data_IF_500817759820
#
_entry.id   IF_500817759820
#
_cell.length_a   1.000
_cell.length_b   1.000
_cell.length_c   1.000
_cell.angle_alpha   90.00
_cell.angle_beta   90.00
_cell.angle_gamma   90.00
#
_symmetry.space_group_name_H-M   'P 1'
#
loop_
_entity.id
_entity.type
_entity.pdbx_description
1 polymer ?
#
# COMPACT_ATOMS: atom_id res chain seq x y z
N UNK A 1 20.33 1.14 13.78
CA UNK A 1 19.48 1.15 12.51
C UNK A 1 18.19 0.71 12.57
N UNK A 2 17.74 -0.50 13.82
CA UNK A 2 16.52 -1.07 13.81
C UNK A 2 15.78 0.23 14.56
N UNK A 3 15.73 1.45 14.96
CA UNK A 3 15.34 2.51 15.40
C UNK A 3 15.11 3.89 14.70
N UNK A 4 16.08 4.17 13.27
CA UNK A 4 16.24 4.53 12.56
C UNK A 4 15.03 4.15 11.42
N UNK A 5 15.17 2.91 10.90
CA UNK A 5 13.73 1.94 9.95
C UNK A 5 12.14 2.25 10.90
N UNK A 6 12.19 1.99 12.59
CA UNK A 6 11.13 2.11 12.92
C UNK A 6 10.46 3.71 12.95
N UNK A 7 11.51 4.46 12.98
CA UNK A 7 11.49 6.01 13.30
C UNK A 7 10.77 6.72 11.68
N UNK A 8 11.41 5.55 10.46
CA UNK A 8 11.12 6.29 9.09
C UNK A 8 9.31 5.46 8.74
N UNK A 9 8.99 4.44 9.29
CA UNK A 9 7.42 3.39 9.42
C UNK A 9 6.86 4.22 10.18
N UNK A 10 6.92 5.02 10.88
CA UNK A 10 6.16 6.03 12.05
C UNK A 10 5.89 7.11 11.26
N UNK A 11 6.47 7.99 10.84
CA UNK A 11 7.03 8.97 10.14
C UNK A 11 5.59 8.90 8.96
N UNK A 12 6.18 8.09 8.19
CA UNK A 12 5.79 7.56 7.05
C UNK A 12 3.78 7.46 7.18
N UNK A 13 3.57 6.77 8.42
CA UNK A 13 2.35 6.63 8.46
C UNK A 13 1.64 7.91 9.49
N UNK A 14 2.24 8.62 9.90
CA UNK A 14 2.15 9.80 10.31
C UNK A 14 1.66 10.66 9.20
N UNK A 15 2.49 10.71 8.00
CA UNK A 15 1.99 11.86 7.10
C UNK A 15 1.39 10.65 5.74
N UNK A 16 0.70 9.90 6.20
CA UNK A 16 -0.41 9.23 5.19
C UNK A 16 0.50 8.93 4.54
N UNK A 17 1.74 8.35 3.84
CA UNK A 17 2.56 7.66 2.86
C UNK A 17 2.13 6.63 2.33
N UNK A 18 1.65 6.84 0.63
CA UNK A 18 1.03 5.34 0.30
C UNK A 18 2.80 4.61 -0.10
N UNK A 19 3.76 5.22 -0.38
CA UNK A 19 5.37 4.65 -0.94
C UNK A 19 6.15 4.90 0.38
N UNK A 20 7.06 3.84 0.80
CA UNK A 20 8.45 4.82 1.14
C UNK A 20 9.57 4.13 0.08
N UNK A 21 10.35 4.92 -0.59
CA UNK A 21 11.58 4.85 -1.43
C UNK A 21 12.74 4.55 -0.41
N UNK A 22 13.83 3.39 -0.82
CA UNK A 22 14.88 3.77 -0.40
C UNK A 22 16.29 3.24 -1.43
N UNK A 23 16.50 4.68 -1.84
CA UNK A 23 17.82 4.50 -3.41
C UNK A 23 18.91 4.94 -2.88
N UNK A 24 19.95 4.25 -3.47
CA UNK A 24 21.55 4.12 -3.65
C UNK A 24 21.45 4.72 -4.85
N UNK A 25 22.35 6.11 -4.26
CA UNK A 25 23.29 6.80 -5.73
C UNK A 25 24.38 6.47 -5.25
N UNK A 26 25.65 6.91 -6.03
CA UNK A 26 26.84 6.83 -6.17
C UNK A 26 27.39 7.23 -4.56
N UNK A 27 26.69 8.92 -4.03
CA UNK A 27 27.57 8.67 -3.06
C UNK A 27 26.96 9.08 -2.12
N UNK A 28 25.38 8.44 -2.25
CA UNK A 28 24.30 8.89 -0.76
C UNK A 28 23.35 8.07 -0.99
N UNK A 29 22.91 8.19 0.25
CA UNK A 29 21.43 7.30 -0.39
C UNK A 29 20.14 8.48 0.42
N UNK A 30 19.06 8.04 -0.11
CA UNK A 30 18.18 9.10 -0.06
C UNK A 30 16.72 7.82 0.27
N UNK A 31 15.74 8.45 1.34
CA UNK A 31 14.49 8.31 1.99
C UNK A 31 13.79 8.65 1.08
N UNK A 32 12.66 8.49 0.50
CA UNK A 32 11.49 9.58 0.07
C UNK A 32 10.20 8.71 0.18
N UNK A 33 9.34 9.85 0.24
CA UNK A 33 7.61 9.37 1.08
C UNK A 33 7.06 10.05 -0.22
N UNK A 34 6.10 9.31 -0.78
CA UNK A 34 4.74 9.09 -1.82
C UNK A 34 3.97 9.61 -0.60
N UNK A 35 3.44 10.98 -0.73
CA UNK A 35 2.51 11.31 -0.43
C UNK A 35 1.48 12.24 -1.49
N UNK A 36 0.30 11.52 -1.33
CA UNK A 36 -0.67 12.07 -2.16
C UNK A 36 -0.09 12.17 -3.78
N UNK A 37 0.28 10.86 -4.17
CA UNK A 37 0.78 10.60 -5.57
C UNK A 37 2.65 11.56 -5.61
N UNK A 38 2.74 12.09 -4.93
CA UNK A 38 4.22 13.32 -5.04
C UNK A 38 5.05 12.38 -3.91
N UNK A 39 6.42 12.58 -4.81
CA UNK A 39 7.37 11.58 -4.16
C UNK A 39 8.14 13.02 -3.21
N UNK A 40 8.76 13.13 -2.13
CA UNK A 40 9.32 14.17 -1.27
C UNK A 40 10.59 13.49 -0.47
N UNK A 41 11.76 14.12 -0.45
CA UNK A 41 12.74 13.75 -0.05
C UNK A 41 12.18 13.97 1.40
N UNK A 42 12.87 12.85 2.53
CA UNK A 42 12.60 13.08 3.71
C UNK A 42 13.85 13.00 4.84
N UNK A 43 14.89 12.26 4.20
CA UNK A 43 16.41 12.24 4.85
C UNK A 43 17.52 11.23 4.00
N UNK A 44 18.32 12.00 3.94
CA UNK A 44 19.59 11.51 2.88
C UNK A 44 20.84 10.78 4.01
N UNK A 45 20.86 9.47 4.03
CA UNK A 45 21.64 8.89 4.70
C UNK A 45 23.21 8.41 3.87
N UNK A 46 23.77 8.69 4.85
CA UNK A 46 25.41 8.30 4.52
C UNK A 46 25.46 6.83 3.86
N UNK A 47 26.38 6.72 2.37
CA UNK A 47 25.78 6.10 1.71
C UNK A 47 26.42 4.32 2.13
N UNK A 48 27.32 4.57 3.27
CA UNK A 48 27.75 3.33 4.73
C UNK A 48 26.89 2.80 4.97
N UNK A 49 25.74 3.57 5.15
CA UNK A 49 24.25 2.92 6.19
C UNK A 49 23.60 2.45 5.09
N UNK A 50 23.17 2.71 3.90
CA UNK A 50 22.11 1.92 2.79
C UNK A 50 22.46 0.52 2.99
N UNK A 51 23.71 -0.18 3.04
CA UNK A 51 23.73 -1.58 2.83
C UNK A 51 22.78 -2.31 3.79
N UNK A 52 23.32 -2.23 4.97
CA UNK A 52 22.89 -1.97 6.49
C UNK A 52 21.47 -1.71 6.37
N UNK A 53 20.38 -0.94 5.82
CA UNK A 53 18.67 -0.55 5.97
C UNK A 53 18.47 -1.47 5.33
N UNK A 54 19.01 -1.94 3.97
CA UNK A 54 18.56 -3.16 2.86
C UNK A 54 18.31 -4.46 3.61
N UNK A 55 19.37 -4.52 4.48
CA UNK A 55 19.74 -6.24 4.93
C UNK A 55 19.07 -5.86 6.34
N UNK A 56 18.89 -5.24 6.88
CA UNK A 56 17.30 -5.04 7.91
C UNK A 56 15.82 -5.30 7.46
N UNK A 57 15.58 -4.50 6.40
CA UNK A 57 14.32 -4.37 6.05
C UNK A 57 14.21 -5.97 5.48
N UNK A 58 15.09 -6.90 4.64
CA UNK A 58 14.97 -7.91 4.16
C UNK A 58 14.63 -8.98 5.43
N UNK A 59 15.81 -8.66 6.43
CA UNK A 59 15.37 -9.43 7.85
C UNK A 59 13.86 -9.48 7.86
N UNK A 60 13.17 -8.17 8.16
CA UNK A 60 11.98 -8.15 8.31
C UNK A 60 10.69 -8.94 7.56
N UNK A 61 11.46 -8.49 6.33
CA UNK A 61 10.10 -9.05 5.12
C UNK A 61 10.64 -11.29 4.70
N UNK A 62 11.21 -11.35 5.15
CA UNK A 62 11.72 -12.69 5.28
C UNK A 62 12.49 -12.88 4.00
N UNK A 63 13.23 -12.21 3.66
CA UNK A 63 13.78 -11.96 2.38
C UNK A 63 15.14 -12.72 2.83
N UNK A 64 15.89 -13.18 1.19
CA UNK A 64 17.07 -13.20 0.84
C UNK A 64 18.31 -12.59 1.48
N UNK A 65 18.86 -11.98 2.08
CA UNK A 65 19.93 -11.33 2.86
C UNK A 65 21.36 -10.96 1.91
N UNK A 66 21.70 -12.56 1.32
CA UNK A 66 22.72 -13.40 0.64
C UNK A 66 22.72 -12.79 -1.08
N UNK A 67 21.25 -13.14 -1.24
CA UNK A 67 20.72 -12.73 -3.10
C UNK A 67 20.84 -11.25 -2.88
N UNK A 68 21.31 -10.55 -4.13
CA UNK A 68 21.68 -9.40 -4.49
C UNK A 68 21.36 -8.48 -5.55
N UNK A 69 21.64 -10.03 -6.86
CA UNK A 69 21.29 -10.05 -8.01
C UNK A 69 19.90 -9.97 -8.92
N UNK A 70 19.09 -10.47 -7.91
CA UNK A 70 17.88 -10.88 -8.27
C UNK A 70 16.80 -9.85 -7.33
N UNK A 71 15.67 -9.46 -7.71
CA UNK A 71 14.78 -8.87 -7.35
C UNK A 71 14.33 -9.69 -6.31
N UNK A 72 13.12 -9.33 -5.50
CA UNK A 72 12.96 -9.96 -4.60
C UNK A 72 11.38 -9.15 -3.76
N UNK A 73 10.24 -9.96 -3.52
CA UNK A 73 9.12 -9.13 -3.07
C UNK A 73 8.94 -9.98 -1.68
N UNK A 74 8.21 -9.10 -0.67
CA UNK A 74 7.80 -10.01 0.55
C UNK A 74 7.05 -9.09 1.13
N UNK A 75 6.74 -9.22 2.42
CA UNK A 75 5.79 -8.57 3.51
C UNK A 75 5.80 -8.42 4.81
N UNK A 76 5.94 -7.31 5.11
CA UNK A 76 6.10 -6.93 6.93
C UNK A 76 4.32 -6.79 7.45
N UNK A 77 4.26 -7.70 8.49
CA UNK A 77 3.35 -6.90 9.23
C UNK A 77 3.64 -6.44 10.54
N UNK A 78 2.85 -5.39 10.83
CA UNK A 78 3.98 -4.68 12.01
C UNK A 78 2.34 -3.69 12.97
N UNK A 79 2.58 -2.94 13.46
CA UNK A 79 1.83 -2.08 14.19
C UNK A 79 2.40 -0.84 14.66
N UNK A 80 1.78 0.25 13.96
CA UNK A 80 2.43 1.67 14.02
C UNK A 80 1.12 2.78 14.56
N UNK A 81 1.93 3.25 15.82
CA UNK A 81 1.01 3.77 17.03
C UNK A 81 -0.59 2.88 17.00
N UNK A 82 -0.88 2.02 17.54
CA UNK A 82 -1.66 1.00 17.19
C UNK A 82 -2.39 0.33 16.36
N UNK A 83 -2.18 1.26 15.15
CA UNK A 83 -2.98 0.12 14.28
C UNK A 83 -2.12 -0.28 13.12
N UNK A 84 -2.60 -1.57 12.77
CA UNK A 84 -2.27 -2.94 12.16
C UNK A 84 -1.68 -1.87 10.76
N UNK A 85 -0.54 -2.20 10.12
CA UNK A 85 -0.21 -1.78 9.01
C UNK A 85 0.40 -3.34 7.90
N UNK A 86 -0.11 -3.36 7.02
CA UNK A 86 0.49 -4.38 5.97
C UNK A 86 1.44 -3.49 5.19
N UNK A 87 2.99 -4.11 4.67
CA UNK A 87 3.68 -3.50 4.40
C UNK A 87 4.25 -4.54 3.33
N UNK A 88 3.72 -4.21 1.99
CA UNK A 88 4.43 -4.81 0.81
C UNK A 88 6.17 -4.72 0.62
N UNK A 89 6.60 -4.99 0.34
CA UNK A 89 8.00 -4.98 0.31
C UNK A 89 8.91 -5.53 -0.84
N UNK A 90 9.51 -4.44 -1.99
CA UNK A 90 10.07 -4.83 -3.19
C UNK A 90 11.81 -4.26 -3.03
N UNK A 91 12.34 -5.34 -3.47
CA UNK A 91 14.22 -4.61 -3.48
C UNK A 91 14.47 -5.28 -4.91
N UNK A 92 15.35 -4.24 -5.79
CA UNK A 92 15.59 -4.49 -6.85
C UNK A 92 16.77 -4.34 -6.99
N UNK A 93 18.12 -4.85 -7.87
CA UNK A 93 19.37 -4.47 -7.87
C UNK A 93 19.73 -3.40 -8.79
N UNK A 94 20.09 -2.31 -7.94
CA UNK A 94 20.40 -1.01 -9.46
C UNK A 94 22.44 -1.15 -9.20
N UNK A 95 22.92 -0.16 -10.24
CA UNK A 95 24.16 0.29 -10.27
C UNK A 95 24.88 0.73 -9.11
N UNK A 96 24.36 0.83 -7.94
CA UNK A 96 24.86 1.50 -6.84
C UNK A 96 24.59 0.52 -5.43
N UNK A 97 23.59 -0.35 -5.67
CA UNK A 97 23.29 -1.36 -4.40
C UNK A 97 21.81 -1.46 -5.13
N UNK A 98 21.55 -1.92 -3.39
CA UNK A 98 19.61 -2.30 -3.88
C UNK A 98 18.58 -1.12 -3.70
N UNK A 99 17.36 -1.02 -4.60
CA UNK A 99 16.41 0.26 -4.18
C UNK A 99 15.77 -0.71 -3.44
N UNK A 100 14.51 -0.16 -2.55
CA UNK A 100 14.17 -0.50 -1.80
C UNK A 100 12.73 0.15 -1.99
N UNK A 101 11.48 -0.50 -2.34
CA UNK A 101 10.04 0.27 -2.24
C UNK A 101 9.03 -0.80 -1.35
N UNK A 102 9.02 0.33 0.01
CA UNK A 102 7.89 -0.53 0.78
C UNK A 102 6.53 0.35 0.71
N UNK A 103 5.41 -0.54 0.17
CA UNK A 103 4.36 0.29 0.23
C UNK A 103 3.40 -0.19 1.30
N UNK A 104 2.73 1.08 1.74
CA UNK A 104 2.29 0.89 3.46
C UNK A 104 0.63 0.72 2.93
N UNK A 105 -0.19 -0.35 3.15
CA UNK A 105 -1.17 -1.03 2.88
C UNK A 105 -2.09 -1.04 4.51
N UNK A 106 -2.88 0.11 4.55
CA UNK A 106 -3.81 0.47 5.75
C UNK A 106 -5.08 -0.72 6.00
N UNK A 107 -5.09 -2.14 6.66
CA UNK A 107 -5.97 -2.84 6.79
C UNK A 107 -7.11 -2.38 7.28
N UNK A 108 -7.59 -1.00 8.31
CA UNK A 108 -8.37 -0.47 8.48
C UNK A 108 -9.10 0.49 7.45
N UNK A 109 -8.60 0.70 6.30
CA UNK A 109 -9.30 0.77 4.97
C UNK A 109 -10.80 0.05 4.82
N UNK A 110 -10.43 -1.19 5.09
CA UNK A 110 -11.63 -2.12 4.96
C UNK A 110 -13.35 -1.19 5.57
N UNK A 111 -13.25 -0.01 6.24
CA UNK A 111 -14.56 0.36 6.42
C UNK A 111 -14.86 1.29 5.41
N UNK A 112 -14.76 1.08 4.02
CA UNK A 112 -15.19 2.25 3.04
C UNK A 112 -16.63 2.06 3.37
N UNK A 113 -16.94 3.28 3.61
CA UNK A 113 -18.49 3.58 3.51
C UNK A 113 -18.71 4.24 2.18
N UNK A 114 -19.52 4.27 1.16
CA UNK A 114 -19.73 4.46 -0.11
C UNK A 114 -20.03 6.46 -0.30
N UNK A 115 -20.27 6.52 0.87
CA UNK A 115 -21.19 7.94 1.60
C UNK A 115 -19.73 8.91 1.53
N UNK A 116 -18.84 8.30 2.16
CA UNK A 116 -16.81 8.97 2.24
C UNK A 116 -16.39 9.29 1.40
N UNK A 117 -16.95 8.81 0.17
CA UNK A 117 -15.90 8.84 -1.30
C UNK A 117 -15.64 10.10 -1.73
N UNK A 118 -16.57 10.75 -1.27
CA UNK A 118 -16.96 12.28 -2.08
C UNK A 118 -17.26 11.85 -2.94
N UNK A 119 -18.40 11.55 -3.18
CA UNK A 119 -19.77 11.16 -4.36
C UNK A 119 -20.75 12.34 -3.93
N UNK A 120 -21.14 13.48 -4.72
CA UNK A 120 -21.95 14.11 -4.88
C UNK A 120 -23.36 13.43 -5.00
N UNK A 121 -24.41 13.76 -3.83
CA UNK A 121 -25.51 12.72 -3.83
C UNK A 121 -26.29 12.27 -4.72
N UNK A 122 -26.14 12.89 -5.80
CA UNK A 122 -27.30 12.66 -6.63
C UNK A 122 -26.23 10.99 -7.79
N UNK A 123 -25.19 11.31 -7.82
CA UNK A 123 -24.15 9.99 -8.30
C UNK A 123 -24.12 8.88 -7.49
N UNK A 124 -24.62 9.17 -6.09
CA UNK A 124 -24.05 8.26 -5.25
C UNK A 124 -25.37 7.76 -5.10
N UNK A 125 -26.56 7.95 -5.28
CA UNK A 125 -27.92 7.66 -5.27
C UNK A 125 -28.01 6.76 -6.79
N UNK A 126 -27.27 7.28 -7.60
CA UNK A 126 -27.25 6.34 -9.15
C UNK A 126 -26.54 5.11 -8.94
N UNK A 127 -25.29 5.15 -8.11
CA UNK A 127 -25.11 4.09 -7.79
C UNK A 127 -25.12 2.85 -6.97
N UNK A 128 -25.48 3.88 -5.86
CA UNK A 128 -26.54 2.69 -5.00
C UNK A 128 -27.54 1.79 -5.91
N UNK A 129 -28.50 2.74 -6.49
CA UNK A 129 -29.55 1.85 -6.86
C UNK A 129 -28.81 1.04 -8.04
N UNK A 130 -27.74 1.17 -9.18
CA UNK A 130 -27.15 0.35 -9.86
C UNK A 130 -26.28 -0.84 -9.30
N UNK A 131 -25.63 -1.18 -7.96
CA UNK A 131 -25.00 -2.10 -7.64
C UNK A 131 -26.56 -3.10 -7.23
N UNK A 132 -27.36 -2.53 -6.43
CA UNK A 132 -28.50 -3.83 -6.07
C UNK A 132 -29.60 -4.04 -7.47
N UNK A 133 -29.35 -3.64 -8.38
CA UNK A 133 -29.83 -4.36 -9.61
C UNK A 133 -30.02 -5.94 -9.51
N UNK A 134 -30.53 -6.66 -9.83
CA UNK A 134 -30.40 -8.07 -9.80
C UNK A 134 -29.52 -8.85 -10.95
N UNK A 135 -29.05 -8.55 -11.81
CA UNK A 135 -28.41 -8.25 -12.69
C UNK A 135 -27.69 -7.35 -13.69
N UNK A 136 -26.22 -7.41 -14.06
CA UNK A 136 -25.90 -6.22 -14.57
C UNK A 136 -24.62 -6.58 -14.64
N UNK A 137 -23.24 -4.90 -15.41
CA UNK A 137 -22.44 -5.00 -15.37
C UNK A 137 -22.16 -3.48 -15.25
N UNK A 138 -21.29 -2.96 -13.71
CA UNK A 138 -20.99 -2.31 -13.33
C UNK A 138 -19.57 -1.95 -13.73
N UNK A 139 -18.91 -0.85 -14.64
CA UNK A 139 -17.44 -0.72 -15.18
C UNK A 139 -17.07 0.83 -13.84
N UNK A 140 -16.18 0.10 -13.48
CA UNK A 140 -15.52 1.48 -13.06
C UNK A 140 -13.70 1.72 -13.24
N UNK A 141 -13.74 3.09 -13.90
CA UNK A 141 -12.39 2.95 -14.49
C UNK A 141 -11.99 4.29 -14.60
N UNK A 142 -11.01 4.13 -14.72
CA UNK A 142 -9.62 5.39 -14.34
C UNK A 142 -8.36 4.92 -14.24
N UNK A 143 -7.62 5.97 -14.21
CA UNK A 143 -5.67 5.20 -14.21
C UNK A 143 -5.34 5.08 -13.07
N UNK A 144 -4.40 4.45 -12.92
CA UNK A 144 -3.86 4.00 -11.88
C UNK A 144 -3.84 4.82 -10.46
N UNK A 145 -4.03 4.38 -9.33
CA UNK A 145 -4.30 5.24 -8.33
C UNK A 145 -5.47 6.31 -8.06
N UNK A 146 -6.07 6.30 -9.28
CA UNK A 146 -7.89 6.92 -9.41
C UNK A 146 -8.46 6.77 -8.07
N UNK A 147 -8.58 5.51 -7.44
CA UNK A 147 -9.43 5.10 -6.03
C UNK A 147 -10.80 3.87 -6.84
N UNK A 148 -10.43 3.26 -8.01
CA UNK A 148 -11.10 2.35 -8.33
C UNK A 148 -11.16 0.84 -7.36
N UNK A 149 -10.09 0.48 -6.88
CA UNK A 149 -10.28 -0.85 -6.00
C UNK A 149 -11.07 -0.07 -4.94
N UNK A 150 -11.08 1.03 -4.53
CA UNK A 150 -11.28 1.69 -3.16
C UNK A 150 -13.19 1.86 -3.62
N UNK A 151 -13.37 2.35 -4.26
CA UNK A 151 -14.61 2.26 -4.98
C UNK A 151 -16.01 1.37 -5.50
N UNK A 152 -15.02 -0.08 -5.10
CA UNK A 152 -15.38 -1.44 -5.23
C UNK A 152 -15.59 -1.92 -4.30
N UNK A 153 -14.72 -1.75 -3.69
CA UNK A 153 -14.98 -2.53 -2.34
C UNK A 153 -15.66 -1.61 -1.33
N UNK A 154 -16.15 -0.41 -1.57
CA UNK A 154 -17.22 0.66 -0.50
C UNK A 154 -18.26 -0.12 -1.07
N UNK A 155 -18.59 -0.08 -2.59
CA UNK A 155 -19.68 -1.06 -3.36
C UNK A 155 -20.07 -2.20 -2.91
N UNK A 156 -19.26 -3.37 -2.86
CA UNK A 156 -19.46 -4.64 -1.84
C UNK A 156 -19.69 -4.75 -0.58
N UNK A 157 -19.03 -4.05 0.18
CA UNK A 157 -19.34 -3.97 1.02
C UNK A 157 -21.02 -3.31 1.90
N UNK A 158 -21.45 -2.88 0.51
CA UNK A 158 -23.19 -2.36 0.76
C UNK A 158 -24.08 -3.54 0.65
N UNK A 159 -23.57 -4.54 -0.25
CA UNK A 159 -24.01 -5.86 -0.62
C UNK A 159 -24.48 -6.52 0.91
N UNK A 160 -25.72 -7.59 0.65
CA UNK A 160 -26.10 -8.31 2.05
C UNK A 160 -25.48 -9.55 0.94
N UNK A 161 -24.64 -9.81 1.92
CA UNK A 161 -23.73 -11.61 1.63
C UNK A 161 -24.19 -12.59 2.52
N UNK A 162 -25.23 -12.11 3.48
CA UNK A 162 -26.29 -13.06 4.04
C UNK A 162 -27.19 -13.76 2.81
N UNK A 163 -27.66 -12.98 2.16
CA UNK A 163 -28.96 -13.30 1.17
C UNK A 163 -28.40 -13.52 -0.24
N UNK A 164 -27.06 -13.07 -0.65
CA UNK A 164 -26.28 -13.46 -2.36
C UNK A 164 -24.50 -14.13 -1.46
N UNK A 165 -24.58 -14.64 -2.63
CA UNK A 165 -23.15 -15.25 -2.61
C UNK A 165 -22.10 -14.39 -3.71
N UNK A 166 -21.55 -13.57 -2.77
CA UNK A 166 -20.82 -12.53 -3.53
C UNK A 166 -18.94 -13.03 -3.78
N UNK A 167 -18.81 -13.15 -4.91
CA UNK A 167 -17.35 -13.62 -5.32
C UNK A 167 -16.14 -12.57 -5.71
N UNK A 168 -15.11 -12.43 -5.88
CA UNK A 168 -14.44 -11.64 -6.02
C UNK A 168 -13.16 -12.20 -6.85
N UNK A 169 -13.07 -11.92 -7.83
CA UNK A 169 -11.76 -12.21 -8.50
C UNK A 169 -10.31 -11.25 -8.46
N UNK A 170 -8.93 -11.53 -7.69
CA UNK A 170 -8.16 -10.32 -7.49
C UNK A 170 -6.71 -10.76 -7.80
N UNK A 171 -6.15 -9.63 -8.13
CA UNK A 171 -4.85 -10.39 -8.39
C UNK A 171 -3.76 -8.61 -7.65
N UNK A 172 -3.20 -8.59 -6.84
CA UNK A 172 -3.74 -9.18 -5.45
C UNK A 172 -4.79 -8.98 -4.79
N UNK A 173 -5.62 -9.20 -3.77
CA UNK A 173 -6.62 -9.39 -2.69
C UNK A 173 -5.84 -7.97 -1.89
N UNK A 174 -6.50 -7.07 -1.95
CA UNK A 174 -5.89 -5.31 -1.48
C UNK A 174 -6.62 -5.98 0.41
N UNK A 175 -7.72 -5.51 0.22
CA UNK A 175 -8.67 -5.93 1.60
C UNK A 175 -9.48 -7.53 2.38
N UNK A 176 -9.62 -7.76 3.23
CA UNK A 176 -10.60 -8.55 3.45
C UNK A 176 -11.69 -8.21 4.28
N UNK A 177 -13.17 -8.67 3.27
CA UNK A 177 -14.59 -7.96 3.40
C UNK A 177 -14.96 -9.16 4.25
N UNK A 178 -15.57 -9.03 5.09
CA UNK A 178 -16.53 -10.37 5.88
C UNK A 178 -17.73 -10.32 4.95
N UNK A 179 -18.50 -12.05 5.23
CA UNK A 179 -18.86 -12.10 3.93
C UNK A 179 -19.10 -13.45 2.74
#
# INVERSE_FOLDING_TARGET
MIRMINALLTQAARDEASDIHIEPFETHSVVRYRVDGTLRDVVSPRKALHGALVSRIKIMAQLDIAEKRLPQDGRIALRVAGRPIDIRVSTVPTGHGERVVMRLLDKQAGRLHLETLGMDAQVLAKLDHLIRQPHGIVLVTGPTGSGKTTSLYAALARLDASTSNILTVEDPVEYDLPG
#
